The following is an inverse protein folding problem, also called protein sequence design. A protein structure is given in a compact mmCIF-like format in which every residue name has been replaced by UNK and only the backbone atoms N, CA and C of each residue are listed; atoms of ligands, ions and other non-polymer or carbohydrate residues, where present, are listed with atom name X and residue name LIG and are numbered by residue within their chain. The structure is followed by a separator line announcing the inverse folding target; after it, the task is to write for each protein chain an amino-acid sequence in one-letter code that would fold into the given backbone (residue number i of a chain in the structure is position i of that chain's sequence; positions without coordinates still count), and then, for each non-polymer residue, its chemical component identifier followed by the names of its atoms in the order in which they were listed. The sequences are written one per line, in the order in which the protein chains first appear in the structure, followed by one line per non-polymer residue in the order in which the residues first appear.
data_IF_199381451602
#
_entry.id   IF_199381451602
#
_cell.length_a   1.000
_cell.length_b   1.000
_cell.length_c   1.000
_cell.angle_alpha   90.00
_cell.angle_beta   90.00
_cell.angle_gamma   90.00
#
_symmetry.space_group_name_H-M   'P 1'
#
loop_
_entity.id
_entity.type
_entity.pdbx_description
1 polymer ?
#
# COMPACT_ATOMS: atom_id res chain seq x y z
N UNK A 1 23.97 -6.01 -21.13
CA UNK A 1 23.57 -6.67 -20.06
C UNK A 1 22.47 -5.51 -19.76
N UNK A 2 20.93 -5.92 -19.99
CA UNK A 2 20.34 -5.12 -19.53
C UNK A 2 19.31 -6.25 -18.73
N UNK A 3 19.78 -6.53 -17.06
CA UNK A 3 18.91 -7.01 -16.44
C UNK A 3 18.22 -5.87 -15.91
N UNK A 4 17.35 -5.49 -16.18
CA UNK A 4 15.87 -5.17 -15.07
C UNK A 4 14.59 -5.12 -16.11
N UNK A 5 13.78 -6.32 -16.76
CA UNK A 5 13.00 -6.47 -17.16
C UNK A 5 11.77 -7.66 -17.29
N UNK A 6 12.13 -7.87 -15.31
CA UNK A 6 11.42 -9.49 -15.26
C UNK A 6 9.90 -8.69 -15.06
N UNK A 7 9.20 -7.57 -14.91
CA UNK A 7 8.41 -7.11 -13.93
C UNK A 7 7.61 -6.37 -15.20
N UNK A 8 7.47 -6.28 -16.50
CA UNK A 8 6.77 -5.09 -16.51
C UNK A 8 5.94 -5.83 -18.34
N UNK A 9 5.34 -7.18 -17.64
CA UNK A 9 4.35 -7.77 -18.87
C UNK A 9 3.02 -8.80 -18.39
N UNK A 10 3.19 -8.57 -16.73
CA UNK A 10 1.59 -8.84 -16.05
C UNK A 10 1.27 -8.84 -15.15
N UNK A 11 1.26 -7.33 -14.84
CA UNK A 11 0.43 -6.49 -13.96
C UNK A 11 -0.34 -5.86 -14.52
N UNK A 12 -1.79 -6.44 -15.36
CA UNK A 12 -2.88 -5.56 -15.48
C UNK A 12 -3.79 -6.23 -14.58
N UNK A 13 -3.12 -6.13 -12.90
CA UNK A 13 -4.12 -6.78 -12.33
C UNK A 13 -4.00 -5.61 -11.25
N UNK A 14 -5.49 -5.17 -11.13
CA UNK A 14 -5.85 -3.66 -10.14
C UNK A 14 -4.77 -4.42 -8.74
N UNK A 15 -3.85 -3.24 -8.24
CA UNK A 15 -3.61 -3.19 -6.92
C UNK A 15 -4.82 -3.53 -5.91
N UNK A 16 -5.32 -4.42 -5.98
CA UNK A 16 -6.74 -4.18 -4.47
C UNK A 16 -6.42 -5.01 -3.39
N UNK A 17 -4.65 -5.52 -3.23
CA UNK A 17 -4.33 -6.03 -2.15
C UNK A 17 -3.31 -5.33 -1.53
N UNK A 18 -3.36 -4.91 -0.63
CA UNK A 18 -1.96 -4.56 0.80
C UNK A 18 -1.33 -5.02 0.72
N UNK A 19 -1.63 -6.35 0.99
CA UNK A 19 -0.33 -7.13 1.12
C UNK A 19 0.96 -7.27 -0.40
N UNK A 20 0.34 -7.37 -1.34
CA UNK A 20 0.80 -6.96 -2.72
C UNK A 20 1.64 -5.78 -3.00
N UNK A 21 0.85 -4.71 -2.48
CA UNK A 21 1.33 -3.63 -2.63
C UNK A 21 2.60 -3.04 -1.73
N UNK A 22 2.66 -4.17 -0.76
CA UNK A 22 3.59 -3.68 0.37
C UNK A 22 4.89 -4.76 -0.40
N UNK A 23 4.48 -5.86 -0.97
CA UNK A 23 5.28 -7.07 -1.75
C UNK A 23 5.81 -7.82 -0.19
N UNK A 24 4.73 -8.48 0.46
CA UNK A 24 4.81 -9.16 1.52
C UNK A 24 3.86 -10.70 1.39
N UNK A 25 4.22 -10.89 2.13
CA UNK A 25 3.13 -12.35 2.74
C UNK A 25 1.60 -11.96 3.50
N UNK A 26 0.68 -12.78 3.32
CA UNK A 26 -0.48 -11.97 4.37
C UNK A 26 0.36 -12.60 5.84
N UNK A 27 0.88 -13.40 6.39
CA UNK A 27 2.05 -13.58 7.03
C UNK A 27 2.95 -12.81 7.77
N UNK A 28 3.08 -11.51 7.29
CA UNK A 28 4.03 -10.83 7.19
C UNK A 28 3.80 -10.11 9.01
N UNK A 29 4.77 -10.30 9.41
CA UNK A 29 4.87 -9.75 11.16
C UNK A 29 5.17 -8.14 10.72
N UNK A 30 4.65 -7.45 11.91
CA UNK A 30 5.17 -5.79 11.87
C UNK A 30 5.98 -4.96 11.26
N UNK A 31 7.03 -6.32 12.01
CA UNK A 31 8.64 -5.57 11.29
C UNK A 31 8.81 -6.07 10.17
N UNK A 32 8.46 -6.84 9.69
CA UNK A 32 8.30 -7.19 7.76
C UNK A 32 7.61 -6.00 6.81
N UNK A 33 6.05 -5.32 7.64
CA UNK A 33 5.51 -4.63 6.95
C UNK A 33 6.10 -3.30 6.86
N UNK A 34 6.67 -2.75 8.29
CA UNK A 34 7.42 -1.76 8.57
C UNK A 34 8.88 -1.25 8.11
N UNK A 35 9.17 -2.59 7.50
CA UNK A 35 10.62 -2.98 6.60
C UNK A 35 10.35 -2.67 4.78
N UNK A 36 9.31 -3.49 4.29
CA UNK A 36 8.65 -2.78 3.41
C UNK A 36 8.12 -1.62 2.97
N UNK A 37 7.50 -1.19 3.85
CA UNK A 37 7.03 0.54 3.92
C UNK A 37 8.53 1.18 3.59
N UNK A 38 9.33 0.82 4.19
CA UNK A 38 10.33 2.16 4.45
C UNK A 38 11.07 1.56 2.88
N UNK A 39 11.60 0.80 2.55
CA UNK A 39 11.92 0.15 1.57
C UNK A 39 11.32 1.09 0.24
N UNK A 40 9.84 0.80 -0.06
CA UNK A 40 9.05 1.56 -1.24
C UNK A 40 8.75 2.85 -1.02
N UNK A 41 8.99 3.63 0.36
CA UNK A 41 8.63 5.09 0.41
C UNK A 41 10.02 5.96 0.14
N UNK A 42 11.02 5.33 0.65
CA UNK A 42 12.69 5.72 -0.15
C UNK A 42 12.56 5.61 -1.43
N UNK A 43 12.05 4.23 -2.35
CA UNK A 43 11.89 4.35 -4.13
C UNK A 43 10.92 4.97 -4.42
N UNK A 44 10.04 5.64 -3.71
CA UNK A 44 9.14 6.22 -5.02
C UNK A 44 9.51 7.66 -4.01
N UNK A 45 9.78 7.97 -3.73
CA UNK A 45 10.37 9.65 -2.97
C UNK A 45 10.05 10.23 -4.12
N UNK A 46 9.51 11.39 -3.91
CA UNK A 46 8.95 13.08 -5.43
C UNK A 46 10.90 13.13 -5.32
N UNK A 47 11.76 13.24 -4.86
CA UNK A 47 13.42 13.47 -5.22
C UNK A 47 14.19 12.65 -5.93
N UNK A 48 13.77 10.93 -5.60
CA UNK A 48 14.40 10.07 -6.50
C UNK A 48 14.07 9.76 -7.68
N UNK A 49 12.52 10.07 -8.19
CA UNK A 49 11.77 10.36 -9.51
C UNK A 49 11.51 11.33 -10.18
N UNK A 50 12.08 12.09 -10.37
CA UNK A 50 12.31 13.72 -10.81
C UNK A 50 11.74 13.27 -12.09
N UNK A 51 11.75 12.30 -12.83
CA UNK A 51 11.07 12.00 -14.30
C UNK A 51 9.34 11.98 -14.35
N UNK A 52 9.37 11.24 -12.91
CA UNK A 52 8.22 10.26 -12.85
C UNK A 52 7.29 10.36 -11.81
N UNK A 53 7.04 11.47 -11.34
CA UNK A 53 7.11 12.27 -10.31
C UNK A 53 5.44 11.83 -9.69
N UNK A 54 4.25 11.69 -11.06
CA UNK A 54 3.16 11.47 -10.52
C UNK A 54 3.22 10.19 -10.11
N UNK A 55 3.45 9.44 -10.48
CA UNK A 55 3.44 7.95 -10.92
C UNK A 55 4.66 7.70 -9.65
N UNK A 56 5.21 8.33 -8.66
CA UNK A 56 5.81 7.85 -8.04
C UNK A 56 5.02 8.40 -6.57
N UNK A 57 4.16 9.25 -6.52
CA UNK A 57 2.97 9.77 -6.11
C UNK A 57 1.99 9.11 -5.30
N UNK A 58 1.68 8.36 -6.40
CA UNK A 58 0.62 7.62 -6.90
C UNK A 58 0.87 6.19 -5.91
N UNK A 59 2.37 5.43 -6.04
CA UNK A 59 2.57 4.78 -5.61
C UNK A 59 2.82 4.78 -3.86
N UNK A 60 3.30 6.18 -3.84
CA UNK A 60 3.72 6.37 -2.41
C UNK A 60 2.06 6.55 -1.48
N UNK A 61 1.14 6.77 -2.22
CA UNK A 61 0.12 6.93 -1.90
C UNK A 61 -0.30 5.80 -1.19
N UNK A 62 -0.70 4.61 -2.36
CA UNK A 62 -0.58 3.08 -2.23
C UNK A 62 -0.30 2.82 -1.23
N UNK A 63 1.38 2.66 -1.07
CA UNK A 63 1.97 2.25 0.07
C UNK A 63 1.78 2.67 1.51
N UNK A 64 1.42 3.98 1.74
CA UNK A 64 1.25 4.32 2.62
C UNK A 64 -0.30 3.95 3.38
N UNK A 65 -1.26 4.18 2.37
CA UNK A 65 -2.49 3.28 2.66
C UNK A 65 -2.36 1.88 2.86
N UNK A 66 -1.52 0.94 2.59
CA UNK A 66 -1.67 -0.25 2.78
C UNK A 66 -0.64 -0.88 4.24
N UNK A 67 0.00 0.26 4.54
CA UNK A 67 1.08 0.46 5.63
C UNK A 67 -0.36 0.76 6.73
N UNK A 68 -0.60 1.90 6.24
CA UNK A 68 -1.27 2.30 7.41
C UNK A 68 -2.87 0.90 8.28
N UNK A 69 -3.17 0.34 6.89
CA UNK A 69 -4.33 -0.67 7.47
C UNK A 69 -3.52 -1.91 7.70
N UNK A 70 -2.35 -2.33 7.61
CA UNK A 70 -1.87 -3.34 7.76
C UNK A 70 -1.30 -3.41 9.01
N UNK A 71 -0.93 -2.26 9.32
CA UNK A 71 0.19 -2.10 10.63
C UNK A 71 -0.78 -2.02 12.22
N UNK A 72 -1.85 -1.42 11.93
CA UNK A 72 -3.16 -1.73 12.53
C UNK A 72 -3.63 -3.21 12.84
N UNK A 73 -3.28 -3.83 13.83
CA UNK A 73 -3.86 -4.96 13.77
C UNK A 73 -5.44 -5.25 13.97
N UNK A 74 -6.27 -4.12 14.77
CA UNK A 74 -7.76 -3.55 14.75
C UNK A 74 -8.12 -3.81 12.85
N UNK A 75 -7.00 -2.84 12.52
CA UNK A 75 -7.30 -2.18 10.85
C UNK A 75 -7.31 -3.78 9.80
N UNK A 76 -5.98 -4.03 10.26
CA UNK A 76 -5.91 -5.31 9.63
C UNK A 76 -6.84 -6.55 9.36
N UNK A 77 -7.05 -7.46 10.71
CA UNK A 77 -8.67 -7.81 11.00
C UNK A 77 -9.49 -7.45 10.00
N UNK A 78 -10.32 -6.32 10.29
CA UNK A 78 -11.14 -5.71 9.37
C UNK A 78 -10.76 -5.74 7.69
N UNK A 79 -9.79 -5.47 7.37
CA UNK A 79 -9.60 -5.71 5.84
C UNK A 79 -9.49 -7.39 5.43
N UNK A 80 -8.91 -8.10 6.68
CA UNK A 80 -8.82 -9.37 6.12
C UNK A 80 -9.87 -10.12 6.36
N UNK A 81 -10.98 -9.57 6.48
CA UNK A 81 -12.74 -10.44 6.72
C UNK A 81 -13.43 -9.40 5.94
N UNK A 82 -13.31 -8.34 5.21
CA UNK A 82 -14.02 -7.85 4.12
C UNK A 82 -13.45 -7.58 2.96
N UNK A 83 -12.22 -7.99 2.77
CA UNK A 83 -11.05 -7.12 1.78
C UNK A 83 -11.07 -5.41 1.86
N UNK A 84 -10.11 -5.43 0.73
CA UNK A 84 -10.50 -3.52 0.42
C UNK A 84 -12.17 -3.64 -0.11
N UNK A 85 -12.99 -2.62 0.53
CA UNK A 85 -13.94 -2.95 0.19
C UNK A 85 -14.26 -2.53 -1.58
N UNK A 86 -14.98 -3.40 -2.76
CA UNK A 86 -15.13 -2.89 -3.67
C UNK A 86 -15.96 -1.70 -3.63
N UNK A 87 -15.56 -0.38 -3.78
CA UNK A 87 -16.50 0.56 -4.45
C UNK A 87 -17.02 1.70 -3.20
N UNK A 88 -16.15 2.31 -2.54
CA UNK A 88 -16.87 3.15 -1.51
C UNK A 88 -15.45 3.76 -0.47
N UNK A 89 -14.18 4.70 -0.42
CA UNK A 89 -13.70 5.04 0.50
C UNK A 89 -13.92 4.43 1.63
N UNK A 90 -12.83 4.26 2.67
CA UNK A 90 -12.46 4.11 3.75
C UNK A 90 -12.98 5.14 4.63
N UNK A 91 -14.07 4.73 5.22
CA UNK A 91 -14.50 5.59 5.72
C UNK A 91 -13.54 5.77 7.46
N UNK A 92 -12.39 6.15 7.38
CA UNK A 92 -11.15 6.11 8.00
C UNK A 92 -10.62 7.45 7.79
N UNK A 93 -10.49 8.42 7.34
CA UNK A 93 -10.53 10.01 7.05
C UNK A 93 -11.65 10.80 7.25
N UNK A 94 -11.78 10.70 8.34
CA UNK A 94 -12.48 12.11 8.72
C UNK A 94 -13.66 11.84 9.79
N UNK A 95 -13.69 12.62 11.04
CA UNK A 95 -14.17 13.18 11.87
C UNK A 95 -15.50 12.59 12.43
N UNK A 96 -15.55 12.98 14.03
CA UNK A 96 -16.60 12.45 14.70
C UNK A 96 -17.66 11.72 15.08
N UNK A 97 -17.25 10.99 16.27
CA UNK A 97 -18.18 10.46 16.99
C UNK A 97 -19.41 10.95 17.02
N UNK A 98 -20.46 10.54 16.60
CA UNK A 98 -22.16 11.42 16.98
C UNK A 98 -22.58 10.29 18.25
N UNK A 99 -22.32 11.38 19.55
CA UNK A 99 -23.20 10.78 20.60
C UNK A 99 -23.61 11.98 21.34
N UNK A 100 -24.75 12.26 20.48
CA UNK A 100 -26.54 12.03 21.25
C UNK A 100 -27.66 12.22 19.91
#
# INVERSE_FOLDING_TARGET
LRAAAFWALLVHGTPQDYYETLGVSRDATEAQLKRAYKKLALRWHPDKNPDSREEAEKQFREVAEAYEVLSNPQQRKSYDLHGRADGGGFPGGGGGGGFD
#
